data_IF_922818677440
#
_entry.id   IF_922818677440
#
_cell.length_a   1.000
_cell.length_b   1.000
_cell.length_c   1.000
_cell.angle_alpha   90.00
_cell.angle_beta   90.00
_cell.angle_gamma   90.00
#
_symmetry.space_group_name_H-M   'P 1'
#
loop_
_entity.id
_entity.type
_entity.pdbx_description
1 polymer ?
#
# COMPACT_ATOMS: atom_id res chain seq x y z
N UNK A 1 13.21 5.97 9.49
CA UNK A 1 12.44 5.01 8.18
C UNK A 1 13.99 6.12 7.51
N UNK A 2 13.87 6.93 6.69
CA UNK A 2 15.01 7.40 5.93
C UNK A 2 16.35 7.24 6.18
N UNK A 3 16.66 7.75 7.30
CA UNK A 3 17.78 7.70 7.57
C UNK A 3 18.10 5.71 7.65
N UNK A 4 17.31 5.10 8.40
CA UNK A 4 17.86 3.55 8.21
C UNK A 4 17.73 3.06 7.30
N UNK A 5 16.60 2.91 6.31
CA UNK A 5 16.99 2.84 4.67
C UNK A 5 18.20 3.10 3.99
N UNK A 6 18.65 4.17 4.42
CA UNK A 6 20.05 4.99 3.76
C UNK A 6 21.33 3.86 4.74
N UNK A 7 21.01 3.71 5.21
CA UNK A 7 21.92 2.75 6.14
C UNK A 7 22.20 1.45 5.92
N UNK A 8 20.68 0.98 5.56
CA UNK A 8 20.71 -0.33 5.16
C UNK A 8 21.06 -0.71 3.60
N UNK A 9 20.94 0.59 2.69
CA UNK A 9 21.89 0.65 1.24
C UNK A 9 23.27 0.93 1.55
N UNK A 10 23.56 1.55 2.01
CA UNK A 10 25.18 1.48 2.62
C UNK A 10 25.88 0.23 3.17
N UNK A 11 25.15 -0.83 3.29
CA UNK A 11 25.43 -2.12 3.74
C UNK A 11 25.74 -3.08 2.56
N UNK A 12 25.45 -2.48 1.42
CA UNK A 12 25.45 -3.69 -0.14
C UNK A 12 24.12 -4.67 0.04
N UNK A 13 22.87 -4.09 0.97
CA UNK A 13 21.68 -4.16 0.76
C UNK A 13 21.09 -4.05 -0.70
N UNK A 14 20.20 -4.34 -1.77
CA UNK A 14 19.95 -4.02 -2.39
C UNK A 14 18.27 -3.45 -2.44
N UNK A 15 17.62 -2.41 -3.24
CA UNK A 15 16.54 -2.04 -2.77
C UNK A 15 15.71 -2.89 -3.65
N UNK A 16 15.69 -3.64 -5.18
CA UNK A 16 15.23 -5.03 -5.18
C UNK A 16 14.99 -6.14 -4.48
N UNK A 17 15.87 -6.65 -3.73
CA UNK A 17 15.95 -7.37 -2.74
C UNK A 17 15.30 -6.91 -1.36
N UNK A 18 15.00 -5.71 -1.00
CA UNK A 18 14.19 -5.37 -0.11
C UNK A 18 12.44 -5.25 -0.43
N UNK A 19 12.25 -5.34 -1.80
CA UNK A 19 10.97 -4.59 -2.47
C UNK A 19 10.31 -6.24 -2.61
N UNK A 20 11.63 -7.07 -3.52
CA UNK A 20 10.63 -8.32 -3.28
C UNK A 20 11.20 -9.09 -1.83
N UNK A 21 11.21 -9.14 -0.85
CA UNK A 21 10.69 -9.37 0.49
C UNK A 21 9.53 -8.74 1.15
N UNK A 22 9.55 -7.56 0.94
CA UNK A 22 7.90 -6.90 0.83
C UNK A 22 7.13 -7.46 0.45
N UNK A 23 7.12 -7.74 -0.80
CA UNK A 23 5.87 -8.25 -1.48
C UNK A 23 6.16 -9.83 -1.56
N UNK A 24 6.65 -10.36 -0.90
CA UNK A 24 6.69 -11.97 -0.34
C UNK A 24 5.75 -11.55 0.80
N UNK A 25 6.15 -10.56 2.25
CA UNK A 25 5.18 -10.31 3.17
C UNK A 25 3.78 -9.81 2.90
N UNK A 26 3.77 -9.16 2.08
CA UNK A 26 2.26 -8.61 1.31
C UNK A 26 1.35 -10.16 1.06
N UNK A 27 2.09 -10.70 0.27
CA UNK A 27 1.41 -12.12 -0.25
C UNK A 27 0.86 -12.78 0.28
N UNK A 28 1.86 -13.49 1.56
CA UNK A 28 1.70 -14.06 2.61
C UNK A 28 0.74 -13.14 3.84
N UNK A 29 0.60 -12.59 3.55
CA UNK A 29 -0.50 -11.54 4.35
C UNK A 29 -2.23 -12.48 3.87
N UNK A 30 -2.15 -12.13 2.58
CA UNK A 30 -3.40 -11.79 1.69
C UNK A 30 -3.80 -13.27 0.99
N UNK A 31 -2.68 -14.68 1.05
CA UNK A 31 -3.05 -15.50 1.44
C UNK A 31 -3.94 -16.31 2.37
N UNK A 32 -3.53 -15.76 3.46
CA UNK A 32 -4.34 -15.89 4.77
C UNK A 32 -5.60 -15.11 5.04
N UNK A 33 -5.67 -13.85 4.33
CA UNK A 33 -7.29 -13.51 3.82
C UNK A 33 -7.65 -13.72 2.62
N UNK A 34 -7.53 -14.72 1.60
CA UNK A 34 -8.31 -15.22 0.59
C UNK A 34 -8.12 -16.49 0.62
N UNK A 35 -9.01 -16.77 -0.07
CA UNK A 35 -8.81 -18.47 -0.53
C UNK A 35 -8.21 -18.51 -1.86
N UNK A 36 -7.94 -19.81 -2.65
CA UNK A 36 -7.69 -19.77 -4.01
C UNK A 36 -8.93 -19.76 -4.86
N UNK A 37 -8.35 -18.51 -5.90
CA UNK A 37 -9.74 -18.31 -6.89
C UNK A 37 -10.13 -17.12 -6.93
N UNK A 38 -9.74 -16.52 -5.14
CA UNK A 38 -10.49 -15.19 -4.69
C UNK A 38 -9.37 -13.81 -5.51
N UNK A 39 -10.30 -12.70 -6.53
CA UNK A 39 -9.55 -11.60 -6.82
C UNK A 39 -8.68 -11.01 -5.86
N UNK A 40 -7.68 -10.47 -6.45
CA UNK A 40 -6.82 -8.73 -5.48
C UNK A 40 -6.67 -8.59 -6.42
N UNK A 41 -6.98 -7.27 -6.33
CA UNK A 41 -6.80 -5.85 -7.54
C UNK A 41 -5.83 -5.08 -6.59
N UNK A 42 -4.62 -5.00 -7.29
CA UNK A 42 -3.40 -4.07 -6.62
C UNK A 42 -3.20 -2.58 -7.37
N UNK A 43 -3.55 -1.65 -6.87
CA UNK A 43 -3.46 -0.22 -7.49
C UNK A 43 -1.84 -0.09 -7.17
N UNK A 44 -1.00 -0.11 -7.98
CA UNK A 44 0.30 0.04 -7.76
C UNK A 44 0.81 1.74 -8.46
N UNK A 45 0.95 2.76 -7.36
CA UNK A 45 1.97 4.06 -7.73
C UNK A 45 2.83 3.71 -8.64
N UNK A 46 3.70 4.92 -9.18
CA UNK A 46 5.43 4.72 -9.83
C UNK A 46 6.58 4.39 -8.70
N UNK A 47 5.92 5.05 -7.78
CA UNK A 47 7.20 4.88 -6.38
C UNK A 47 7.31 3.30 -5.97
N UNK A 48 8.55 3.35 -4.84
CA UNK A 48 8.88 2.51 -3.85
C UNK A 48 7.64 1.69 -3.48
N UNK A 49 6.20 2.49 -2.95
CA UNK A 49 4.93 1.59 -2.37
C UNK A 49 4.31 1.01 -3.54
N UNK A 50 4.30 1.26 -5.05
CA UNK A 50 4.07 0.82 -5.48
C UNK A 50 5.08 -0.48 -6.66
N UNK A 51 5.99 0.03 -6.18
CA UNK A 51 7.02 -1.61 -6.81
C UNK A 51 6.78 -2.97 -5.57
N UNK A 52 6.57 -2.34 -4.00
CA UNK A 52 6.23 -3.49 -3.10
C UNK A 52 5.03 -3.93 -3.34
N UNK A 53 4.25 -3.38 -3.81
CA UNK A 53 2.32 -3.52 -4.09
C UNK A 53 2.73 -4.93 -4.95
N UNK A 54 3.14 -4.29 -6.32
CA UNK A 54 3.71 -5.23 -7.56
C UNK A 54 3.89 -6.58 -7.09
N UNK A 55 5.10 -6.62 -6.66
CA UNK A 55 5.91 -7.71 -6.04
C UNK A 55 5.11 -8.65 -5.57
N UNK A 56 4.03 -8.17 -4.63
CA UNK A 56 3.17 -8.99 -3.83
C UNK A 56 2.56 -10.12 -5.04
N UNK A 57 2.38 -9.32 -6.55
CA UNK A 57 1.88 -10.56 -7.43
C UNK A 57 2.04 -12.05 -7.75
N UNK A 58 3.83 -12.11 -7.67
CA UNK A 58 4.33 -13.12 -8.27
C UNK A 58 4.54 -13.95 -7.00
N UNK A 59 3.39 -13.71 -5.79
CA UNK A 59 3.87 -14.59 -4.97
C UNK A 59 2.64 -14.60 -4.74
N UNK A 60 1.48 -14.86 -5.50
CA UNK A 60 -0.08 -15.06 -5.66
C UNK A 60 -0.62 -15.94 -6.48
N UNK A 61 -0.10 -17.40 -6.50
CA UNK A 61 -0.16 -18.60 -8.07
C UNK A 61 -1.41 -18.99 -7.89
N UNK A 62 -2.18 -18.86 -6.71
CA UNK A 62 -3.11 -19.55 -6.89
C UNK A 62 -4.66 -18.16 -6.84
N UNK A 63 -4.34 -17.28 -6.72
CA UNK A 63 -5.43 -16.35 -6.73
C UNK A 63 -5.56 -15.57 -7.58
N UNK A 64 -6.09 -14.71 -8.27
CA UNK A 64 -6.54 -14.00 -9.96
C UNK A 64 -6.32 -12.48 -9.57
N UNK A 65 -4.84 -12.29 -9.76
CA UNK A 65 -4.29 -10.84 -9.33
C UNK A 65 -4.71 -10.32 -10.57
N UNK A 66 -4.76 -8.74 -10.40
CA UNK A 66 -4.85 -8.05 -11.51
C UNK A 66 -3.70 -6.62 -10.90
N UNK A 67 -2.99 -6.19 -12.02
CA UNK A 67 -2.35 -5.21 -11.21
C UNK A 67 -2.94 -4.36 -12.23
N UNK A 68 -3.57 -2.85 -11.87
CA UNK A 68 -3.24 -1.31 -12.33
C UNK A 68 -2.38 -0.57 -11.98
N UNK A 69 -1.67 -0.67 -12.79
CA UNK A 69 -0.39 1.01 -12.70
C UNK A 69 -1.38 2.07 -12.89
N UNK A 70 -0.89 2.98 -11.87
CA UNK A 70 -1.91 4.34 -11.79
C UNK A 70 -0.90 5.54 -12.26
N UNK A 71 -0.68 5.69 -13.04
CA UNK A 71 0.75 7.15 -13.81
C UNK A 71 -0.46 8.15 -13.19
N UNK A 72 -1.51 8.36 -13.40
CA UNK A 72 -2.24 9.64 -13.66
C UNK A 72 -3.58 9.03 -12.46
N UNK A 73 -4.50 9.97 -11.95
CA UNK A 73 -5.30 10.13 -11.39
C UNK A 73 -6.57 10.08 -12.10
N UNK A 74 -6.62 10.54 -13.27
CA UNK A 74 -7.74 10.63 -13.64
C UNK A 74 -8.18 9.15 -15.30
N UNK A 75 -7.07 8.89 -15.40
CA UNK A 75 -7.11 7.35 -15.94
C UNK A 75 -7.30 6.27 -14.91
N UNK A 76 -6.36 6.54 -14.02
CA UNK A 76 -6.71 5.62 -12.56
C UNK A 76 -8.36 5.10 -12.73
N UNK A 77 -9.01 6.54 -12.08
CA UNK A 77 -9.94 6.80 -11.92
C UNK A 77 -11.34 5.68 -12.85
N UNK A 78 -10.95 6.06 -14.09
CA UNK A 78 -11.50 5.56 -15.21
C UNK A 78 -11.66 3.60 -15.43
N UNK A 79 -10.21 3.33 -15.08
CA UNK A 79 -9.81 2.19 -15.28
C UNK A 79 -10.33 1.39 -13.85
N UNK A 80 -10.39 1.84 -13.08
CA UNK A 80 -11.09 1.40 -11.69
C UNK A 80 -12.58 1.41 -12.04
N UNK A 81 -12.97 2.30 -12.33
CA UNK A 81 -14.47 2.27 -12.72
C UNK A 81 -14.97 0.94 -13.74
N UNK A 82 -14.35 0.83 -14.75
CA UNK A 82 -13.94 0.05 -15.54
C UNK A 82 -14.29 -1.65 -15.09
N UNK A 83 -13.21 -1.82 -14.32
CA UNK A 83 -12.82 -3.34 -14.03
C UNK A 83 -13.92 -3.37 -13.09
N UNK A 84 -14.48 -2.89 -12.13
CA UNK A 84 -15.52 -2.81 -11.22
C UNK A 84 -14.99 -3.74 -10.04
N UNK A 85 -14.88 -2.49 -9.07
CA UNK A 85 -14.44 -3.42 -7.65
C UNK A 85 -15.07 -4.47 -7.01
N UNK A 86 -16.31 -5.14 -7.21
CA UNK A 86 -16.76 -5.63 -6.46
C UNK A 86 -16.45 -7.09 -7.35
N UNK A 87 -15.45 -6.94 -7.98
CA UNK A 87 -15.22 -8.69 -8.57
C UNK A 87 -14.22 -9.14 -8.00
N UNK A 88 -13.27 -8.03 -7.38
CA UNK A 88 -12.20 -8.28 -6.23
C UNK A 88 -12.74 -8.90 -4.83
N UNK A 89 -12.13 -9.51 -4.24
CA UNK A 89 -11.86 -10.00 -2.40
C UNK A 89 -11.07 -8.80 -1.72
N UNK A 90 -10.17 -8.32 -2.27
CA UNK A 90 -9.48 -7.20 -1.54
C UNK A 90 -8.64 -6.36 -2.73
N UNK A 91 -8.67 -5.42 -2.23
CA UNK A 91 -7.70 -4.32 -2.56
C UNK A 91 -6.66 -4.22 -1.86
N UNK A 92 -5.45 -3.81 -2.67
CA UNK A 92 -4.13 -3.26 -2.29
C UNK A 92 -3.96 -2.30 -2.36
N UNK A 93 -3.43 -1.71 -1.89
CA UNK A 93 -3.38 0.35 -2.02
C UNK A 93 -1.39 -0.14 -1.54
N UNK A 94 -1.11 0.88 -3.07
CA UNK A 94 0.44 0.76 -3.08
C UNK A 94 0.78 2.32 -4.06
N UNK A 95 -0.31 3.32 -4.02
CA UNK A 95 -0.35 4.52 -4.80
C UNK A 95 0.90 5.30 -4.08
N UNK A 96 0.44 5.37 -2.85
CA UNK A 96 1.82 6.64 -2.06
C UNK A 96 2.10 5.94 -0.86
N UNK A 97 3.86 5.79 -0.68
CA UNK A 97 3.62 5.89 0.91
C UNK A 97 4.10 6.74 1.54
N UNK A 98 5.37 6.82 2.21
CA UNK A 98 6.20 8.00 3.06
C UNK A 98 6.74 9.24 2.25
N UNK A 99 6.34 8.92 0.57
CA UNK A 99 6.90 10.30 0.23
C UNK A 99 5.73 11.39 -0.09
N UNK A 100 4.42 10.72 0.49
CA UNK A 100 3.25 12.24 -0.06
C UNK A 100 3.85 13.47 1.31
N UNK A 101 4.47 14.35 0.68
CA UNK A 101 4.89 15.69 0.81
C UNK A 101 3.66 16.87 0.84
N UNK A 102 2.78 17.07 0.29
CA UNK A 102 1.71 18.05 -0.26
C UNK A 102 0.26 17.15 -0.19
N UNK A 103 -0.67 18.09 -0.35
CA UNK A 103 -1.65 17.78 -0.67
C UNK A 103 -2.04 17.37 -1.81
N UNK A 104 -3.21 15.79 -1.68
CA UNK A 104 -3.40 15.27 -2.79
C UNK A 104 -4.68 16.60 -3.54
N UNK A 105 -4.23 16.49 -5.13
CA UNK A 105 -4.80 17.41 -6.23
C UNK A 105 -6.26 16.86 -6.04
N UNK A 106 -7.55 17.46 -6.78
CA UNK A 106 -8.57 16.79 -6.82
C UNK A 106 -8.82 15.53 -7.39
N UNK A 107 -8.21 15.33 -8.44
CA UNK A 107 -8.19 13.50 -8.90
C UNK A 107 -7.85 12.88 -8.50
N UNK A 108 -6.50 12.83 -7.29
CA UNK A 108 -6.22 12.19 -6.66
C UNK A 108 -7.38 12.01 -5.75
N UNK A 109 -7.83 12.74 -4.85
CA UNK A 109 -9.02 12.81 -4.28
C UNK A 109 -10.39 12.01 -4.39
N UNK A 110 -10.39 12.32 -6.00
CA UNK A 110 -11.55 11.15 -6.82
C UNK A 110 -11.64 9.91 -6.82
N UNK A 111 -9.81 9.46 -6.91
CA UNK A 111 -9.66 8.60 -6.80
C UNK A 111 -9.99 7.65 -5.71
N UNK A 112 -9.64 8.23 -4.54
CA UNK A 112 -9.35 7.52 -3.36
C UNK A 112 -10.74 7.16 -3.10
N UNK A 113 -11.85 8.47 -3.29
CA UNK A 113 -12.75 8.55 -3.00
C UNK A 113 -13.73 7.45 -3.67
N UNK A 114 -13.50 6.75 -4.86
CA UNK A 114 -13.75 5.86 -5.48
C UNK A 114 -13.61 4.67 -4.60
N UNK A 115 -12.50 4.69 -4.54
CA UNK A 115 -11.94 3.22 -3.78
C UNK A 115 -12.20 2.96 -2.60
N UNK A 116 -12.66 3.89 -1.66
CA UNK A 116 -13.19 3.91 -0.15
C UNK A 116 -14.70 3.41 -0.40
N UNK A 117 -15.17 3.89 -1.48
CA UNK A 117 -16.70 3.79 -1.76
C UNK A 117 -17.22 2.60 -2.54
N UNK A 118 -16.01 1.95 -2.94
CA UNK A 118 -15.86 0.15 -3.47
C UNK A 118 -16.89 -0.86 -2.78
N UNK A 119 -16.98 -0.32 -1.67
CA UNK A 119 -17.40 -1.59 -0.40
C UNK A 119 -16.24 -2.88 -0.42
N UNK A 120 -15.35 -3.05 -0.79
CA UNK A 120 -14.21 -3.74 -0.82
C UNK A 120 -13.31 -3.55 0.38
N UNK A 121 -12.92 -4.42 0.83
CA UNK A 121 -11.53 -4.09 1.81
C UNK A 121 -10.40 -3.69 0.95
N UNK A 122 -9.64 -3.32 2.13
CA UNK A 122 -8.31 -2.48 1.89
C UNK A 122 -7.01 -2.97 2.62
N UNK A 123 -6.06 -3.54 1.84
CA UNK A 123 -5.01 -3.48 2.08
C UNK A 123 -3.73 -2.77 1.74
N UNK A 124 -3.68 -1.88 2.80
CA UNK A 124 -2.36 -0.54 2.40
C UNK A 124 -1.02 -1.21 2.72
N UNK A 125 -0.52 -0.88 1.61
CA UNK A 125 1.29 -0.59 2.08
C UNK A 125 1.54 0.14 2.71
N UNK A 126 2.43 0.16 3.50
CA UNK A 126 3.26 0.74 4.11
C UNK A 126 2.63 2.09 4.96
N UNK A 127 2.10 3.02 4.39
CA UNK A 127 0.76 3.88 4.48
C UNK A 127 -0.41 3.89 4.01
N UNK A 128 -1.73 4.15 4.72
CA UNK A 128 -2.77 4.35 3.52
C UNK A 128 -2.33 5.40 2.96
N UNK A 129 -2.05 5.51 1.56
CA UNK A 129 -2.33 6.40 0.62
C UNK A 129 -3.47 7.53 0.61
N UNK A 130 -2.34 8.87 1.12
CA UNK A 130 -3.24 10.08 1.04
C UNK A 130 -2.93 10.38 2.73
N UNK A 131 -2.40 9.45 3.76
CA UNK A 131 -2.54 9.67 4.59
C UNK A 131 -0.97 10.51 5.17
N UNK A 132 -0.89 11.15 5.88
CA UNK A 132 0.33 12.05 6.34
C UNK A 132 1.00 10.74 7.38
N UNK A 133 2.42 10.53 6.84
CA UNK A 133 3.29 9.52 8.13
C UNK A 133 3.59 10.23 9.13
N UNK A 134 3.66 11.61 9.14
CA UNK A 134 4.55 12.16 10.68
C UNK A 134 3.19 12.38 11.24
N UNK A 135 1.97 13.14 11.38
CA UNK A 135 0.68 13.68 11.65
C UNK A 135 -0.36 12.58 11.84
N UNK A 136 -0.64 11.93 10.92
CA UNK A 136 -1.63 11.09 11.05
C UNK A 136 -3.21 11.58 10.18
N UNK A 137 -2.88 13.09 9.80
CA UNK A 137 -3.89 13.43 8.91
C UNK A 137 -3.61 13.32 7.39
N UNK A 138 -5.52 13.07 6.87
CA UNK A 138 -5.22 12.92 5.47
C UNK A 138 -4.76 14.79 4.55
N UNK A 139 -4.11 14.20 3.75
CA UNK A 139 -3.68 15.33 2.74
C UNK A 139 -4.89 15.67 1.85
N UNK A 140 -5.72 15.99 1.95
CA UNK A 140 -6.90 16.05 1.26
C UNK A 140 -8.24 14.87 1.46
N UNK A 141 -7.57 13.51 0.92
CA UNK A 141 -8.23 12.28 0.94
C UNK A 141 -7.03 11.25 1.70
N UNK A 142 -7.77 9.92 1.83
CA UNK A 142 -7.07 9.20 2.64
C UNK A 142 -7.33 7.68 2.54
N UNK A 143 -6.76 6.58 2.10
CA UNK A 143 -7.75 5.13 1.88
C UNK A 143 -8.12 4.96 2.81
N UNK A 144 -9.63 4.32 3.10
CA UNK A 144 -9.58 4.03 4.55
C UNK A 144 -9.19 2.43 4.15
N UNK A 145 -8.21 2.07 5.01
CA UNK A 145 -7.70 0.40 5.08
C UNK A 145 -8.36 -0.52 5.85
N UNK A 146 -8.56 -1.52 6.05
CA UNK A 146 -9.10 -2.55 6.73
C UNK A 146 -7.92 -3.04 7.32
N UNK A 147 -6.56 -3.22 6.77
CA UNK A 147 -5.12 -3.83 7.38
C UNK A 147 -4.68 -2.59 6.74
N UNK A 148 -3.32 -2.01 7.48
CA UNK A 148 -1.92 -1.50 6.86
C UNK A 148 -0.64 -2.29 7.19
N UNK A 149 -0.09 -2.75 6.06
CA UNK A 149 1.20 -3.67 6.62
C UNK A 149 2.37 -2.76 6.31
N UNK A 150 2.92 -1.98 7.61
CA UNK A 150 4.04 -1.13 7.62
C UNK A 150 5.39 -1.73 7.67
N UNK A 151 5.87 -1.30 6.33
CA UNK A 151 7.42 -1.79 6.32
C UNK A 151 8.39 -1.25 7.33
N UNK A 152 9.10 -2.02 7.94
CA UNK A 152 10.04 -1.80 9.05
C UNK A 152 9.64 -1.69 10.29
N UNK A 153 9.31 -0.39 10.27
CA UNK A 153 8.78 0.02 11.49
C UNK A 153 7.36 0.68 11.35
N UNK A 154 6.26 0.93 12.53
CA UNK A 154 5.49 1.88 12.59
C UNK A 154 5.95 3.54 11.84
N UNK A 155 5.06 4.18 11.23
CA UNK A 155 5.46 5.84 11.13
C UNK A 155 4.51 5.97 12.72
N UNK A 156 5.19 7.18 12.76
CA UNK A 156 4.22 8.21 14.03
C UNK A 156 2.98 8.74 13.86
N UNK A 157 2.44 8.89 12.53
CA UNK A 157 1.07 9.48 11.90
C UNK A 157 0.06 8.16 12.16
N UNK A 158 0.60 6.99 11.71
CA UNK A 158 0.04 5.73 12.20
C UNK A 158 -0.78 5.44 13.54
N UNK A 159 0.56 6.16 14.40
CA UNK A 159 0.06 5.54 15.82
C UNK A 159 -1.45 6.70 16.01
N UNK A 160 -1.18 8.41 15.27
CA UNK A 160 -1.90 9.41 15.63
C UNK A 160 -3.53 8.82 15.60
N UNK A 161 -4.19 9.33 16.70
CA UNK A 161 -5.67 9.44 16.57
C UNK A 161 -6.23 9.77 15.70
N UNK A 162 -5.58 10.70 14.50
CA UNK A 162 -6.52 11.20 13.52
C UNK A 162 -6.59 9.86 12.12
N UNK A 163 -5.35 9.22 12.55
CA UNK A 163 -5.20 7.83 11.60
C UNK A 163 -6.35 6.93 11.62
N UNK A 164 -6.66 6.98 12.74
CA UNK A 164 -7.41 5.58 13.30
C UNK A 164 -8.78 5.32 12.10
N UNK A 165 -9.59 6.61 11.69
CA UNK A 165 -10.35 5.87 10.36
C UNK A 165 -9.51 5.36 9.32
N UNK A 166 -8.40 5.49 8.77
CA UNK A 166 -7.66 4.65 7.58
C UNK A 166 -6.64 3.78 7.80
N UNK A 167 -6.11 3.69 8.70
CA UNK A 167 -4.89 2.76 9.16
C UNK A 167 -6.02 1.03 8.96
N UNK A 168 -7.00 0.96 9.99
CA UNK A 168 -7.42 -0.17 10.44
C UNK A 168 -6.43 -0.68 11.60
N UNK A 169 -6.53 -2.62 11.27
CA UNK A 169 -5.17 -3.08 11.81
C UNK A 169 -3.84 -2.87 11.26
N UNK A 170 -2.91 -2.26 12.06
CA UNK A 170 -1.97 -1.80 11.77
C UNK A 170 -0.89 -3.04 12.11
N UNK A 171 -0.29 -3.67 11.12
CA UNK A 171 0.64 -4.70 11.35
C UNK A 171 2.19 -4.53 10.12
N UNK A 172 2.77 -5.14 11.30
CA UNK A 172 4.70 -4.54 10.76
C UNK A 172 4.94 -5.84 10.06
N UNK A 173 5.42 -5.45 8.90
CA UNK A 173 6.73 -6.16 7.85
C UNK A 173 8.06 -6.10 8.66
N UNK A 174 8.44 -6.89 9.33
CA UNK A 174 9.42 -6.57 10.16
C UNK A 174 10.85 -7.44 9.71
N UNK A 175 11.10 -8.71 8.79
CA UNK A 175 11.58 -8.86 8.00
C UNK A 175 11.28 -8.57 6.47
N UNK A 176 12.21 -7.93 6.50
CA UNK A 176 12.10 -6.92 4.90
C UNK A 176 13.66 -6.71 4.30
N UNK A 177 14.45 -7.33 4.84
CA UNK A 177 15.96 -7.07 4.55
C UNK A 177 16.58 -5.75 5.30
N UNK A 178 15.63 -4.82 5.83
CA UNK A 178 16.30 -3.95 6.72
C UNK A 178 17.46 -4.05 7.56
N UNK A 179 18.46 -3.50 7.64
CA UNK A 179 19.25 -3.75 8.75
C UNK A 179 18.92 -3.61 10.37
N UNK A 180 19.55 -4.31 11.25
CA UNK A 180 19.10 -3.66 12.24
C UNK A 180 18.63 -2.27 12.20
N UNK A 181 17.81 -2.02 13.39
CA UNK A 181 17.36 -0.33 13.74
C UNK A 181 18.77 0.11 14.27
N UNK A 182 19.73 1.26 13.50
CA UNK A 182 20.88 1.75 14.37
C UNK A 182 20.56 2.65 16.01
#
# INVERSE_FOLDING_TARGET
MRDWEKATWASGQTEDAVIGRVGAGIAARLCELTRPGDGVLILAGKGNNGADARAAAGHLPDRRVEIMEVADPKSGLADFERRGASSFRWLVDGLFGIGLNRPLDGAWQELIGAVNASGVQVVAVDVPSGLDCETGRPQGAAVEAAITLTVGAPKAGLLAQAAWPFVGRLEVLDDVGLIPCP
#
